data_IF_879777011106
#
_entry.id   IF_879777011106
#
_cell.length_a   1.000
_cell.length_b   1.000
_cell.length_c   1.000
_cell.angle_alpha   90.00
_cell.angle_beta   90.00
_cell.angle_gamma   90.00
#
_symmetry.space_group_name_H-M   'P 1'
#
loop_
_entity.id
_entity.type
_entity.pdbx_description
1 polymer ?
#
# COMPACT_ATOMS: atom_id res chain seq x y z
N UNK A 1 3.57 7.52 -32.57
CA UNK A 1 5.02 6.44 -32.66
C UNK A 1 5.96 7.29 -31.69
N UNK A 2 6.26 6.13 -30.95
CA UNK A 2 7.33 6.32 -30.14
C UNK A 2 8.75 6.14 -30.91
N UNK A 3 9.65 6.89 -30.59
CA UNK A 3 10.55 6.51 -30.90
C UNK A 3 11.81 5.53 -30.55
N UNK A 4 12.23 4.68 -31.70
CA UNK A 4 13.16 3.21 -31.25
C UNK A 4 14.28 4.08 -30.54
N UNK A 5 14.31 5.22 -30.08
CA UNK A 5 15.34 5.45 -29.16
C UNK A 5 14.52 5.56 -27.66
N UNK A 6 13.14 5.80 -27.65
CA UNK A 6 12.38 5.87 -26.38
C UNK A 6 12.25 4.42 -25.85
N UNK A 7 12.42 3.45 -26.82
CA UNK A 7 12.05 1.95 -26.61
C UNK A 7 13.10 1.29 -26.23
N UNK A 8 14.41 1.87 -26.75
CA UNK A 8 15.91 1.32 -26.54
C UNK A 8 15.64 1.85 -24.68
N UNK A 9 15.39 2.93 -24.48
CA UNK A 9 15.51 3.50 -23.08
C UNK A 9 14.54 2.73 -22.24
N UNK A 10 13.68 2.58 -22.47
CA UNK A 10 12.83 1.58 -21.37
C UNK A 10 13.01 0.50 -21.76
N UNK A 11 13.54 -0.47 -22.50
CA UNK A 11 14.58 -2.05 -22.41
C UNK A 11 16.03 -1.78 -21.70
N UNK A 12 16.27 -0.35 -21.55
CA UNK A 12 18.15 -0.33 -21.14
C UNK A 12 17.30 -0.54 -19.38
N UNK A 13 16.41 0.47 -18.89
CA UNK A 13 15.55 0.83 -17.99
C UNK A 13 14.86 -0.29 -17.19
N UNK A 14 14.90 -1.14 -17.92
CA UNK A 14 14.32 -3.21 -17.46
C UNK A 14 14.89 -3.73 -17.22
N UNK A 15 16.38 -3.82 -17.67
CA UNK A 15 17.16 -4.75 -17.45
C UNK A 15 18.36 -4.53 -16.71
N UNK A 16 18.55 -2.86 -16.03
CA UNK A 16 18.87 -2.34 -14.76
C UNK A 16 18.15 -1.28 -14.11
N UNK A 17 17.23 -2.48 -13.24
CA UNK A 17 16.22 -1.86 -12.26
C UNK A 17 16.98 -0.55 -11.40
N UNK A 18 16.63 0.52 -11.24
CA UNK A 18 17.21 1.84 -10.96
C UNK A 18 18.00 1.09 -9.15
N UNK A 19 18.75 1.47 -8.80
CA UNK A 19 19.49 1.24 -7.73
C UNK A 19 18.95 1.62 -6.86
N UNK A 20 18.61 0.80 -5.62
CA UNK A 20 17.95 1.37 -4.53
C UNK A 20 17.87 3.05 -3.67
N UNK A 21 18.53 3.98 -4.27
CA UNK A 21 18.97 4.68 -3.85
C UNK A 21 18.37 6.56 -5.08
N UNK A 22 17.55 5.73 -5.35
CA UNK A 22 16.51 6.97 -6.43
C UNK A 22 15.79 7.47 -5.92
N UNK A 23 14.58 7.19 -4.96
CA UNK A 23 13.62 7.98 -4.46
C UNK A 23 14.06 7.33 -3.03
N UNK A 24 12.68 8.66 -2.36
CA UNK A 24 12.62 7.82 -0.76
C UNK A 24 12.37 6.47 -0.76
N UNK A 25 12.35 5.85 0.16
CA UNK A 25 11.49 4.28 0.72
C UNK A 25 11.13 4.02 1.54
N UNK A 26 10.07 2.78 2.05
CA UNK A 26 10.02 2.50 3.23
C UNK A 26 10.49 0.88 3.16
N UNK A 27 10.55 0.92 4.17
CA UNK A 27 11.25 -0.77 4.65
C UNK A 27 10.01 -1.08 5.59
N UNK A 28 8.95 -1.92 5.43
CA UNK A 28 8.27 -2.61 6.51
C UNK A 28 9.16 -3.89 7.19
N UNK A 29 8.94 -3.25 8.91
CA UNK A 29 9.74 -4.68 9.48
C UNK A 29 8.65 -5.66 10.54
N UNK A 30 7.54 -4.91 11.13
CA UNK A 30 6.28 -5.21 11.81
C UNK A 30 5.02 -4.64 11.45
N UNK A 31 4.42 -5.62 11.98
CA UNK A 31 2.84 -4.99 11.42
C UNK A 31 1.88 -5.92 12.92
N UNK A 32 1.31 -5.25 13.30
CA UNK A 32 0.25 -5.52 14.42
C UNK A 32 -0.80 -4.65 14.52
N UNK A 33 -2.10 -5.64 15.32
CA UNK A 33 -3.19 -4.93 15.31
C UNK A 33 -3.45 -5.41 16.89
N UNK A 34 -4.39 -4.19 17.07
CA UNK A 34 -5.35 -3.94 18.76
C UNK A 34 -6.13 -5.07 18.86
N UNK A 35 -6.85 -5.72 18.21
CA UNK A 35 -7.97 -6.89 17.39
C UNK A 35 -8.25 -7.02 16.22
N UNK A 36 -8.56 -8.35 15.88
CA UNK A 36 -8.53 -8.79 15.01
C UNK A 36 -9.54 -7.84 13.93
N UNK A 37 -9.28 -7.61 13.08
CA UNK A 37 -9.73 -6.82 11.91
C UNK A 37 -11.43 -7.24 11.33
N UNK A 38 -12.73 -6.23 11.61
CA UNK A 38 -14.52 -7.07 11.18
C UNK A 38 -14.84 -6.21 10.41
N UNK A 39 -15.04 -7.16 9.60
CA UNK A 39 -15.35 -6.08 8.32
C UNK A 39 -16.80 -7.03 7.37
N UNK A 40 -17.43 -6.90 7.26
CA UNK A 40 -18.69 -7.53 5.92
C UNK A 40 -17.86 -7.04 4.45
N UNK A 41 -18.19 -7.93 3.62
CA UNK A 41 -17.55 -8.02 2.02
C UNK A 41 -18.72 -8.64 0.88
N UNK A 42 -18.46 -8.57 0.14
CA UNK A 42 -18.97 -9.27 -1.42
C UNK A 42 -18.17 -9.46 -2.17
N UNK A 43 -16.20 -9.28 -2.15
CA UNK A 43 -15.41 -9.34 -3.02
C UNK A 43 -15.61 -8.22 -3.62
N UNK A 44 -16.27 -7.21 -3.75
CA UNK A 44 -15.81 -5.88 -4.59
C UNK A 44 -15.84 -4.53 -3.48
N UNK A 45 -16.07 -4.79 -2.21
CA UNK A 45 -16.52 -3.55 -1.39
C UNK A 45 -16.63 -4.49 0.34
N UNK A 46 -15.56 -3.68 0.78
CA UNK A 46 -15.42 -4.24 2.63
C UNK A 46 -15.77 -3.33 3.55
N UNK A 47 -16.65 -3.32 4.45
CA UNK A 47 -17.23 -2.55 5.12
C UNK A 47 -17.02 -2.46 6.94
N UNK A 48 -16.17 -2.02 7.24
CA UNK A 48 -15.36 -2.13 8.92
C UNK A 48 -16.75 -1.82 9.67
N UNK A 49 -17.33 -3.03 10.55
CA UNK A 49 -17.73 -3.25 11.19
C UNK A 49 -17.63 -2.65 13.52
N UNK A 50 -16.88 -2.24 12.97
CA UNK A 50 -15.79 -1.98 14.14
C UNK A 50 -14.73 -1.17 14.11
N UNK A 51 -14.18 0.37 14.88
CA UNK A 51 -13.01 0.96 15.25
C UNK A 51 -11.99 -0.24 15.11
N UNK A 52 -10.93 0.16 14.21
CA UNK A 52 -9.53 -0.99 14.61
C UNK A 52 -8.44 -0.17 14.29
N UNK A 53 -7.40 -0.25 14.75
CA UNK A 53 -6.13 0.24 14.92
C UNK A 53 -5.00 -1.05 14.25
N UNK A 54 -4.32 -0.51 13.31
CA UNK A 54 -3.51 -1.33 13.24
C UNK A 54 -1.87 -0.16 12.89
N UNK A 55 -0.43 -1.05 13.71
CA UNK A 55 0.31 -0.01 13.74
C UNK A 55 1.27 -1.07 12.54
N UNK A 56 2.02 -0.28 12.27
CA UNK A 56 3.08 -0.72 10.82
C UNK A 56 4.58 0.57 11.12
N UNK A 57 5.48 -0.79 11.53
CA UNK A 57 6.69 -0.40 11.74
C UNK A 57 7.45 -0.98 10.79
N UNK A 58 8.52 0.62 10.75
CA UNK A 58 9.67 0.00 9.54
C UNK A 58 10.56 0.80 9.65
N UNK A 59 11.20 1.67 8.80
CA UNK A 59 12.30 2.50 8.16
C UNK A 59 12.03 2.86 7.32
N UNK A 60 11.80 4.63 7.18
CA UNK A 60 11.90 5.34 5.66
C UNK A 60 13.41 5.69 5.65
N UNK A 61 13.84 5.23 4.14
CA UNK A 61 14.77 5.55 3.64
C UNK A 61 14.68 7.25 3.07
N UNK A 62 15.31 8.50 3.23
CA UNK A 62 15.20 9.52 2.71
C UNK A 62 15.95 10.00 1.98
N UNK A 63 16.39 10.09 0.93
CA UNK A 63 17.40 10.61 -0.60
C UNK A 63 17.58 11.74 -0.20
N UNK A 64 17.03 12.60 0.35
CA UNK A 64 18.03 14.09 0.55
C UNK A 64 19.28 14.02 1.68
N UNK A 65 18.65 13.47 2.28
CA UNK A 65 20.05 13.21 3.57
C UNK A 65 20.60 11.88 4.02
N UNK A 66 20.11 10.65 2.69
CA UNK A 66 20.77 9.57 2.42
C UNK A 66 20.51 8.77 4.35
N UNK A 67 20.06 8.85 5.14
CA UNK A 67 19.93 8.81 6.16
C UNK A 67 18.03 7.50 6.27
N UNK A 68 18.25 6.26 6.89
CA UNK A 68 17.29 5.66 7.25
C UNK A 68 17.09 5.72 8.59
N UNK A 69 15.15 6.04 8.93
CA UNK A 69 15.42 6.09 10.34
C UNK A 69 13.91 5.56 10.62
N UNK A 70 14.03 5.24 11.22
CA UNK A 70 12.45 3.99 12.10
C UNK A 70 11.52 5.19 12.34
N UNK A 71 10.52 4.29 11.91
CA UNK A 71 9.08 5.27 12.27
C UNK A 71 8.07 3.56 13.06
N UNK A 72 6.82 4.57 13.17
CA UNK A 72 5.74 3.88 13.64
C UNK A 72 4.84 4.98 13.06
N UNK A 73 3.96 3.84 12.05
CA UNK A 73 2.54 4.22 11.68
C UNK A 73 1.41 3.59 12.29
N UNK A 74 0.41 4.28 13.04
CA UNK A 74 -0.46 4.11 13.69
C UNK A 74 -1.69 4.60 12.46
N UNK A 75 -2.35 3.83 12.06
CA UNK A 75 -3.95 3.97 10.69
C UNK A 75 -4.95 3.32 12.08
N UNK A 76 -6.15 4.07 11.82
CA UNK A 76 -6.99 4.09 12.66
C UNK A 76 -8.51 3.65 11.55
N UNK A 77 -8.93 2.79 11.15
CA UNK A 77 -10.40 2.58 10.62
C UNK A 77 -11.56 2.38 11.55
N UNK A 78 -12.32 3.59 11.34
CA UNK A 78 -13.71 3.70 11.76
C UNK A 78 -14.63 2.52 11.34
N UNK A 79 -15.74 2.73 12.41
CA UNK A 79 -16.50 1.67 12.05
C UNK A 79 -17.51 2.75 10.41
N UNK A 80 -17.89 1.65 9.52
CA UNK A 80 -18.08 2.31 8.45
C UNK A 80 -17.38 2.44 7.45
N UNK A 81 -15.93 2.43 7.62
CA UNK A 81 -14.88 2.73 6.67
C UNK A 81 -15.01 1.85 5.73
N UNK A 82 -15.36 2.33 4.53
CA UNK A 82 -14.82 1.14 2.97
C UNK A 82 -13.75 1.18 2.27
N UNK A 83 -13.41 -0.30 1.42
CA UNK A 83 -12.24 -0.50 0.81
C UNK A 83 -12.88 -1.76 -0.06
N UNK A 84 -11.92 -1.11 -1.39
CA UNK A 84 -12.23 -2.25 -2.43
C UNK A 84 -11.18 -3.57 -2.13
N UNK A 85 -10.49 -3.07 -1.34
CA UNK A 85 -9.73 -4.69 -0.89
C UNK A 85 -8.76 -4.75 -1.97
N UNK A 86 -7.67 -6.20 -2.21
CA UNK A 86 -6.54 -5.84 -3.02
C UNK A 86 -6.58 -5.22 -4.32
N UNK A 87 -8.17 -5.41 -5.04
CA UNK A 87 -8.56 -4.79 -6.42
C UNK A 87 -7.96 -5.73 -7.59
N UNK A 88 -7.04 -6.49 -7.08
CA UNK A 88 -6.43 -7.78 -8.30
C UNK A 88 -7.48 -8.05 -9.21
N UNK A 89 -6.78 -7.63 -10.85
CA UNK A 89 -7.20 -8.32 -11.53
C UNK A 89 -7.92 -9.78 -11.62
N UNK A 90 -9.07 -10.08 -12.13
CA UNK A 90 -9.49 -11.70 -12.34
C UNK A 90 -8.46 -12.60 -12.74
N UNK A 91 -7.22 -12.57 -13.52
CA UNK A 91 -6.14 -13.29 -13.79
C UNK A 91 -5.37 -13.31 -12.60
N UNK A 92 -5.14 -12.50 -11.65
CA UNK A 92 -4.45 -12.24 -10.56
C UNK A 92 -4.90 -13.18 -9.05
N UNK A 93 -6.30 -13.10 -9.42
CA UNK A 93 -6.69 -13.12 -7.99
C UNK A 93 -6.57 -14.32 -6.98
N UNK A 94 -6.01 -15.53 -8.17
CA UNK A 94 -5.46 -16.73 -7.79
C UNK A 94 -4.30 -16.72 -6.40
N UNK A 95 -3.32 -15.40 -6.95
CA UNK A 95 -2.12 -15.48 -6.31
C UNK A 95 -2.38 -13.90 -5.61
N UNK A 96 -3.20 -13.37 -5.62
CA UNK A 96 -3.67 -12.09 -5.05
C UNK A 96 -4.81 -11.76 -4.41
N UNK A 97 -5.37 -13.21 -3.42
CA UNK A 97 -6.71 -12.87 -3.38
C UNK A 97 -7.35 -11.42 -2.67
N UNK A 98 -8.54 -11.07 -2.70
CA UNK A 98 -9.04 -9.64 -2.40
C UNK A 98 -8.60 -9.51 -0.92
N UNK A 99 -9.09 -10.61 -0.02
CA UNK A 99 -9.20 -10.54 0.79
C UNK A 99 -8.86 -12.59 1.53
N UNK A 100 -7.58 -12.43 2.81
CA UNK A 100 -7.31 -13.67 2.76
C UNK A 100 -7.99 -14.16 4.46
N UNK A 101 -8.93 -15.17 4.69
CA UNK A 101 -9.56 -15.72 5.59
C UNK A 101 -8.45 -16.00 6.40
N UNK A 102 -8.80 -15.06 7.74
CA UNK A 102 -8.21 -15.77 8.93
C UNK A 102 -6.63 -14.65 8.99
N UNK A 103 -5.42 -13.69 7.89
CA UNK A 103 -4.60 -13.56 7.82
C UNK A 103 -5.45 -11.95 7.86
N UNK A 104 -5.28 -11.18 9.27
CA UNK A 104 -5.58 -9.50 9.32
C UNK A 104 -4.62 -9.24 8.66
N UNK A 105 -3.11 -9.39 9.09
CA UNK A 105 -1.81 -8.53 8.58
C UNK A 105 -1.57 -8.65 6.74
N UNK A 106 -2.27 -9.42 6.31
CA UNK A 106 -2.64 -9.74 4.59
C UNK A 106 -4.11 -8.82 4.28
N UNK A 107 -4.81 -9.14 5.26
CA UNK A 107 -5.66 -7.74 4.80
C UNK A 107 -5.99 -6.43 5.25
N UNK A 108 -5.29 -6.09 6.26
CA UNK A 108 -4.57 -4.57 6.46
C UNK A 108 -4.02 -4.05 5.40
N UNK A 109 -3.04 -4.92 4.87
CA UNK A 109 -2.50 -4.21 3.15
C UNK A 109 -2.68 -3.17 2.31
N UNK A 110 -4.16 -4.04 1.60
CA UNK A 110 -4.74 -3.65 0.78
C UNK A 110 -5.79 -1.77 1.66
N UNK A 111 -6.54 -2.32 2.62
CA UNK A 111 -7.12 -1.33 3.60
C UNK A 111 -6.25 0.03 3.92
N UNK A 112 -4.71 0.06 4.50
CA UNK A 112 -3.88 0.46 4.87
C UNK A 112 -3.70 1.61 3.15
N UNK A 113 -3.54 0.84 2.12
CA UNK A 113 -3.19 1.52 0.93
C UNK A 113 -4.12 2.64 0.51
N UNK A 114 -5.64 2.06 0.69
CA UNK A 114 -6.31 2.83 0.07
C UNK A 114 -6.88 4.11 0.78
N UNK A 115 -6.77 4.04 2.43
CA UNK A 115 -7.24 5.03 3.43
C UNK A 115 -5.65 5.99 3.06
N UNK A 116 -4.21 5.61 2.87
CA UNK A 116 -2.67 6.51 2.35
C UNK A 116 -3.31 7.21 1.39
N UNK A 117 -3.70 6.46 -0.15
CA UNK A 117 -4.36 6.81 -1.04
C UNK A 117 -5.53 7.97 -1.06
N UNK A 118 -6.74 8.07 -0.57
CA UNK A 118 -7.27 8.81 -0.26
C UNK A 118 -6.94 10.24 0.66
N UNK A 119 -6.01 10.04 1.13
CA UNK A 119 -4.85 11.12 2.14
C UNK A 119 -4.22 11.77 1.10
N UNK A 120 -3.89 11.08 -0.70
CA UNK A 120 -2.62 11.40 -1.23
C UNK A 120 -1.60 11.76 -0.37
N UNK A 121 -1.22 10.46 0.62
CA UNK A 121 0.19 10.61 1.56
C UNK A 121 0.61 11.59 2.66
N UNK A 122 -0.73 12.69 2.67
CA UNK A 122 -0.56 13.63 3.43
C UNK A 122 -1.89 12.95 4.37
N UNK A 123 -1.00 12.51 5.87
CA UNK A 123 -1.32 12.01 6.89
C UNK A 123 -0.54 13.22 8.11
N UNK A 124 -1.00 12.40 9.33
CA UNK A 124 0.06 13.29 10.58
C UNK A 124 0.98 12.55 10.73
N UNK A 125 2.11 14.07 10.86
CA UNK A 125 3.71 13.98 10.85
C UNK A 125 4.54 13.67 9.49
N UNK A 126 3.49 13.57 8.36
CA UNK A 126 4.79 12.92 7.17
C UNK A 126 3.60 13.45 5.97
N UNK A 127 4.31 13.86 4.52
CA UNK A 127 3.77 13.86 3.56
C UNK A 127 4.96 12.87 2.76
N UNK A 128 3.66 11.57 2.62
CA UNK A 128 4.61 10.27 1.67
C UNK A 128 4.20 10.85 0.15
N UNK A 129 5.47 10.18 -0.54
CA UNK A 129 4.64 9.97 -1.73
C UNK A 129 4.07 8.72 -2.29
N UNK A 130 3.44 8.60 -3.41
CA UNK A 130 2.91 7.41 -3.91
C UNK A 130 3.38 6.09 -3.66
N UNK A 131 4.61 5.77 -4.36
CA UNK A 131 5.92 5.22 -4.34
C UNK A 131 5.89 4.79 -2.80
N UNK A 132 6.05 5.75 -1.88
CA UNK A 132 5.93 5.11 -0.19
C UNK A 132 4.99 4.76 0.27
N UNK A 133 3.76 4.64 -0.39
CA UNK A 133 2.22 4.15 0.07
C UNK A 133 2.39 2.82 -0.33
N UNK A 134 3.30 2.45 -1.72
CA UNK A 134 3.14 0.98 -2.28
C UNK A 134 4.03 0.28 -1.93
N UNK A 135 5.11 1.02 -1.24
CA UNK A 135 6.34 0.54 -0.43
C UNK A 135 5.77 0.05 0.91
N UNK A 136 4.58 0.70 2.07
CA UNK A 136 4.08 0.22 2.66
C UNK A 136 3.12 -0.72 2.46
N UNK A 137 2.36 -0.91 1.16
CA UNK A 137 1.75 -2.71 0.82
C UNK A 137 2.36 -3.46 0.97
N UNK A 138 3.36 -3.07 0.02
CA UNK A 138 4.19 -4.34 -0.39
C UNK A 138 5.05 -4.78 0.65
N UNK A 139 5.34 -3.76 1.77
CA UNK A 139 6.27 -4.63 2.75
C UNK A 139 4.96 -5.24 3.83
N UNK A 140 4.16 -5.02 3.78
CA UNK A 140 2.75 -5.44 4.64
C UNK A 140 2.95 -7.56 4.26
N UNK A 141 2.45 -7.14 2.48
CA UNK A 141 2.18 -8.54 1.81
C UNK A 141 3.34 -9.25 2.53
N UNK A 142 4.58 -8.73 2.16
CA UNK A 142 5.77 -9.35 2.60
C UNK A 142 5.97 -10.24 4.06
N UNK A 143 5.66 -9.73 4.98
CA UNK A 143 5.33 -10.20 6.29
C UNK A 143 4.13 -11.21 6.38
N UNK A 144 3.09 -11.08 5.52
CA UNK A 144 2.22 -12.12 5.49
C UNK A 144 2.17 -13.50 4.71
N UNK A 145 3.57 -13.43 4.23
CA UNK A 145 3.94 -14.46 3.04
C UNK A 145 4.05 -14.52 1.72
N UNK A 146 4.20 -13.42 1.40
CA UNK A 146 3.53 -13.71 0.02
C UNK A 146 4.96 -13.16 -0.75
N UNK A 147 5.46 -14.04 -1.23
CA UNK A 147 6.57 -14.40 -2.47
C UNK A 147 7.07 -13.31 -2.95
N UNK A 148 8.49 -12.60 -3.26
CA UNK A 148 8.81 -11.61 -4.23
C UNK A 148 8.38 -11.42 -5.30
N UNK A 149 8.48 -12.60 -6.00
CA UNK A 149 7.79 -12.43 -7.51
C UNK A 149 6.28 -12.07 -7.47
N UNK A 150 5.75 -12.66 -6.36
CA UNK A 150 4.03 -12.27 -6.50
C UNK A 150 3.84 -11.15 -6.02
N UNK A 151 4.59 -10.34 -5.41
CA UNK A 151 4.50 -9.55 -4.23
C UNK A 151 4.80 -8.28 -5.80
N UNK A 152 5.57 -8.74 -6.31
CA UNK A 152 6.12 -7.87 -7.56
C UNK A 152 5.21 -8.01 -8.96
N UNK A 153 4.62 -9.25 -9.17
CA UNK A 153 3.50 -9.16 -10.25
C UNK A 153 2.54 -8.55 -9.52
N UNK A 154 1.58 -8.91 -8.32
CA UNK A 154 0.73 -7.63 -8.02
C UNK A 154 1.50 -6.60 -8.27
N UNK A 155 2.45 -5.83 -7.95
CA UNK A 155 2.99 -4.33 -8.01
C UNK A 155 2.83 -4.57 -10.01
N UNK A 156 3.15 -5.11 -11.05
CA UNK A 156 2.26 -4.96 -12.14
C UNK A 156 0.68 -4.60 -12.25
N UNK A 157 -0.06 -5.80 -11.66
CA UNK A 157 -1.10 -5.70 -11.54
C UNK A 157 -1.75 -4.46 -11.19
N UNK A 158 -1.50 -3.96 -9.95
CA UNK A 158 -2.10 -2.73 -9.11
C UNK A 158 -1.32 -1.15 -9.97
N UNK A 159 -0.20 -1.33 -10.48
CA UNK A 159 0.40 -0.14 -11.17
C UNK A 159 -0.04 -0.45 -12.50
N UNK A 160 -0.77 -1.05 -13.08
CA UNK A 160 -1.30 -1.75 -14.07
C UNK A 160 -3.45 -1.32 -14.13
N UNK A 161 -3.61 -1.46 -13.11
CA UNK A 161 -5.16 -1.43 -13.38
C UNK A 161 -5.30 -0.70 -11.71
N UNK A 162 -4.63 -0.68 -10.62
CA UNK A 162 -4.79 0.71 -9.86
C UNK A 162 -4.09 1.70 -9.52
N UNK A 163 -2.83 2.10 -11.01
CA UNK A 163 -2.11 1.91 -10.39
C UNK A 163 -1.94 3.85 -11.55
N UNK A 164 -3.49 4.08 -12.44
CA UNK A 164 -3.45 4.91 -12.91
C UNK A 164 -3.77 6.39 -12.07
N UNK A 165 -3.00 7.71 -12.26
CA UNK A 165 -3.33 8.81 -11.69
C UNK A 165 -4.74 8.95 -10.92
N UNK A 166 -5.92 8.40 -11.88
CA UNK A 166 -7.45 8.23 -11.14
C UNK A 166 -7.55 7.55 -9.83
N UNK A 167 -7.01 6.98 -9.38
CA UNK A 167 -6.88 6.81 -8.00
C UNK A 167 -6.02 7.41 -6.90
N UNK A 168 -5.32 8.42 -6.88
CA UNK A 168 -4.80 8.96 -5.89
C UNK A 168 -5.43 9.92 -5.47
N UNK A 169 -5.78 10.50 -4.53
CA UNK A 169 -6.61 11.32 -3.91
C UNK A 169 -8.15 10.67 -4.54
N UNK A 170 -8.87 9.94 -4.98
CA UNK A 170 -10.43 8.82 -4.84
C UNK A 170 -10.69 8.87 -3.58
N UNK A 171 -11.67 9.48 -3.30
CA UNK A 171 -12.76 9.20 -1.79
C UNK A 171 -14.28 9.67 -2.82
N UNK A 172 -14.18 8.12 -3.88
CA UNK A 172 -15.75 8.29 -4.32
C UNK A 172 -16.62 7.42 -3.22
N UNK A 173 -16.44 6.80 -2.43
CA UNK A 173 -17.49 6.43 -1.63
C UNK A 173 -17.51 6.86 -0.07
N UNK A 174 -16.58 8.43 -0.39
CA UNK A 174 -16.87 9.50 0.77
C UNK A 174 -16.24 9.14 2.21
N UNK A 175 -15.75 8.56 2.42
CA UNK A 175 -14.97 7.93 3.79
C UNK A 175 -13.71 8.12 4.10
N UNK A 176 -12.77 8.85 3.50
CA UNK A 176 -11.79 9.70 4.06
C UNK A 176 -11.49 9.80 5.37
N UNK A 177 -12.97 10.41 5.82
CA UNK A 177 -13.20 10.94 7.25
C UNK A 177 -13.02 10.21 8.29
N UNK A 178 -13.13 8.58 8.04
CA UNK A 178 -13.06 7.51 8.84
C UNK A 178 -12.05 7.12 8.84
N UNK A 179 -11.17 7.10 7.85
CA UNK A 179 -9.50 6.91 8.18
C UNK A 179 -8.59 8.02 8.50
N UNK A 180 -7.87 7.51 10.00
CA UNK A 180 -7.11 8.81 10.33
C UNK A 180 -5.94 7.59 10.43
N UNK A 181 -4.09 8.31 9.96
CA UNK A 181 -3.17 8.12 9.92
C UNK A 181 -2.13 9.01 11.02
N UNK A 182 -1.42 8.35 11.36
CA UNK A 182 -0.29 9.34 11.93
C UNK A 182 1.15 8.80 12.02
N UNK A 183 2.01 9.35 11.55
CA UNK A 183 3.90 8.63 11.31
C UNK A 183 4.53 9.79 12.42
N UNK A 184 5.24 8.46 12.87
CA UNK A 184 6.14 9.35 13.72
C UNK A 184 7.60 8.40 13.68
N UNK A 185 8.63 9.32 13.61
CA UNK A 185 9.74 8.74 13.60
C UNK A 185 10.61 7.68 15.26
N UNK A 186 11.12 7.15 15.39
CA UNK A 186 11.35 6.86 16.72
C UNK A 186 12.86 6.39 16.64
#
# INVERSE_FOLDING_TARGET
MLSLKSILMAIKNKINPPKENERNSITVTDVSLDFPLVFEGNGKMYFFKLDRYVYVKGSRYTKLDKKSRPFLLTCLFKRGFMSDGASAPEFAKSFVPDVKKGDDVYNAAPFIHDGLYMHQGNIDGINMTREECDDILRGIWRLAGMNRAVAGAADLGVHVFAGSLSHWGNDTNNCKHLFQAKFEYR
#
